data_IF_317106143589
#
_entry.id   IF_317106143589
#
_cell.length_a   1.000
_cell.length_b   1.000
_cell.length_c   1.000
_cell.angle_alpha   90.00
_cell.angle_beta   90.00
_cell.angle_gamma   90.00
#
_symmetry.space_group_name_H-M   'P 1'
#
loop_
_entity.id
_entity.type
_entity.pdbx_description
1 polymer ?
#
# COMPACT_ATOMS: atom_id res chain seq x y z
N UNK A 1 -17.45 -33.22 4.74
CA UNK A 1 -17.41 -31.94 4.37
C UNK A 1 -16.51 -31.81 3.03
N UNK A 2 -17.68 -31.29 2.03
CA UNK A 2 -17.07 -31.19 0.42
C UNK A 2 -16.12 -29.95 0.80
N UNK A 3 -14.95 -30.07 0.85
CA UNK A 3 -13.82 -28.58 0.81
C UNK A 3 -14.46 -27.45 -0.54
N UNK A 4 -14.53 -26.20 0.12
CA UNK A 4 -14.84 -25.27 -1.00
C UNK A 4 -14.05 -24.93 -1.65
N UNK A 5 -13.75 -24.90 -2.81
CA UNK A 5 -12.45 -24.70 -3.94
C UNK A 5 -13.31 -23.44 -4.89
N UNK A 6 -12.04 -22.33 -4.60
CA UNK A 6 -12.06 -21.36 -4.81
C UNK A 6 -10.98 -21.09 -5.93
N UNK A 7 -10.69 -19.97 -6.65
CA UNK A 7 -9.46 -19.39 -8.02
C UNK A 7 -8.84 -18.80 -7.39
N UNK A 8 -7.61 -18.79 -7.53
CA UNK A 8 -6.70 -17.73 -7.23
C UNK A 8 -5.42 -17.69 -8.49
N UNK A 9 -4.89 -16.57 -8.34
CA UNK A 9 -3.44 -16.20 -9.36
C UNK A 9 -2.09 -16.70 -8.87
N UNK A 10 -1.50 -18.03 -9.44
CA UNK A 10 -1.06 -18.49 -8.85
C UNK A 10 0.86 -18.53 -9.78
N UNK A 11 1.94 -18.43 -9.19
CA UNK A 11 2.86 -18.64 -9.70
C UNK A 11 3.32 -19.87 -9.79
N UNK A 12 3.29 -20.08 -10.79
CA UNK A 12 3.86 -21.67 -11.29
C UNK A 12 4.97 -21.59 -11.69
N UNK A 13 5.72 -20.72 -12.40
CA UNK A 13 6.83 -20.97 -13.05
C UNK A 13 7.46 -19.07 -12.67
N UNK A 14 8.87 -18.86 -12.24
CA UNK A 14 9.14 -17.81 -12.27
C UNK A 14 8.72 -16.78 -13.65
N UNK A 15 8.20 -15.92 -13.57
CA UNK A 15 7.26 -14.96 -14.58
C UNK A 15 6.12 -15.62 -15.36
N UNK A 16 5.48 -16.78 -14.88
CA UNK A 16 4.14 -17.24 -15.13
C UNK A 16 3.48 -17.28 -13.94
N UNK A 17 2.10 -16.68 -14.32
CA UNK A 17 0.74 -17.02 -13.83
C UNK A 17 -0.25 -17.81 -14.49
N UNK A 18 -0.69 -18.53 -13.65
CA UNK A 18 -1.77 -19.23 -14.21
C UNK A 18 -3.08 -18.88 -13.15
N UNK A 19 -4.08 -19.25 -13.53
CA UNK A 19 -5.70 -19.48 -12.49
C UNK A 19 -5.58 -20.75 -12.15
N UNK A 20 -5.80 -20.97 -11.17
CA UNK A 20 -5.47 -22.27 -10.69
C UNK A 20 -6.82 -22.22 -9.60
N UNK A 21 -7.46 -23.83 -9.39
CA UNK A 21 -8.45 -23.97 -8.46
C UNK A 21 -8.00 -24.59 -7.01
N UNK A 22 -8.04 -23.89 -5.62
CA UNK A 22 -7.44 -24.52 -4.55
C UNK A 22 -7.80 -24.82 -3.41
N UNK A 23 -8.14 -25.22 -2.66
CA UNK A 23 -9.07 -25.87 -0.95
C UNK A 23 -9.12 -24.64 -0.33
N UNK A 24 -9.83 -23.95 -0.22
CA UNK A 24 -10.07 -22.82 0.57
C UNK A 24 -10.39 -23.43 2.30
N UNK A 25 -9.53 -23.02 2.98
CA UNK A 25 -9.29 -23.32 4.06
C UNK A 25 -10.13 -23.09 5.51
N UNK A 26 -10.52 -23.64 6.32
CA UNK A 26 -11.39 -23.40 7.07
C UNK A 26 -10.61 -21.91 8.00
N UNK A 27 -11.43 -20.83 8.64
CA UNK A 27 -10.60 -20.03 9.49
C UNK A 27 -10.56 -20.62 10.93
N UNK A 28 -9.49 -20.34 11.32
CA UNK A 28 -9.07 -20.98 12.89
C UNK A 28 -9.68 -19.77 13.77
N UNK A 29 -9.50 -20.02 14.97
CA UNK A 29 -10.65 -19.65 16.07
C UNK A 29 -11.05 -17.97 15.76
N UNK A 30 -9.55 -17.30 15.91
CA UNK A 30 -9.38 -15.61 15.64
C UNK A 30 -8.76 -15.22 14.16
N UNK A 31 -9.32 -15.79 12.99
CA UNK A 31 -8.98 -15.57 12.10
C UNK A 31 -10.33 -15.62 10.82
N UNK A 32 -10.67 -14.80 9.77
CA UNK A 32 -11.46 -14.31 9.20
C UNK A 32 -11.66 -14.69 7.92
N UNK A 33 -12.28 -14.94 7.19
CA UNK A 33 -12.26 -15.48 5.54
C UNK A 33 -13.04 -14.55 5.10
N UNK A 34 -12.16 -13.95 4.12
CA UNK A 34 -12.76 -12.59 3.57
C UNK A 34 -13.32 -12.89 2.23
N UNK A 35 -14.22 -12.76 1.45
CA UNK A 35 -14.76 -12.85 0.20
C UNK A 35 -14.29 -11.76 -0.52
N UNK A 36 -12.65 -11.75 -1.40
CA UNK A 36 -12.24 -10.63 -2.18
C UNK A 36 -12.99 -10.05 -3.17
N UNK A 37 -12.52 -8.64 -3.37
CA UNK A 37 -13.92 -8.14 -4.44
C UNK A 37 -12.56 -7.12 -4.97
N UNK A 38 -11.23 -6.80 -4.88
CA UNK A 38 -9.96 -6.36 -5.71
C UNK A 38 -8.89 -6.82 -4.61
N UNK A 39 -7.55 -6.52 -5.14
CA UNK A 39 -6.57 -6.69 -4.72
C UNK A 39 -5.62 -5.90 -5.66
N UNK A 40 -4.80 -5.11 -5.02
CA UNK A 40 -3.34 -4.20 -5.39
C UNK A 40 -2.69 -5.31 -5.71
N UNK A 41 -1.58 -4.68 -6.74
CA UNK A 41 -0.63 -4.64 -7.27
C UNK A 41 1.10 -3.85 -6.80
N UNK A 42 1.56 -4.34 -5.77
CA UNK A 42 2.29 -3.71 -5.35
C UNK A 42 3.78 -4.36 -6.11
N UNK A 43 5.09 -3.56 -6.16
CA UNK A 43 6.67 -3.68 -6.54
C UNK A 43 7.07 -4.90 -6.04
N UNK A 44 6.29 -5.19 -4.77
CA UNK A 44 6.27 -6.52 -4.13
C UNK A 44 6.40 -7.90 -4.58
N UNK A 45 4.77 -8.11 -5.26
CA UNK A 45 4.42 -9.48 -5.95
C UNK A 45 5.52 -9.40 -7.36
N UNK A 46 5.40 -8.48 -7.94
CA UNK A 46 6.56 -8.23 -9.03
C UNK A 46 7.89 -8.73 -8.88
N UNK A 47 8.31 -9.01 -7.49
CA UNK A 47 9.42 -9.53 -6.87
C UNK A 47 9.25 -11.01 -6.47
N UNK A 48 8.19 -11.24 -6.05
CA UNK A 48 7.29 -12.61 -6.42
C UNK A 48 7.59 -13.64 -7.23
N UNK A 49 6.86 -12.44 -8.26
CA UNK A 49 6.66 -13.18 -9.61
C UNK A 49 7.75 -13.67 -10.39
N UNK A 50 8.54 -12.64 -10.03
CA UNK A 50 10.32 -12.85 -10.63
C UNK A 50 11.06 -13.40 -10.23
N UNK A 51 11.01 -14.15 -9.14
CA UNK A 51 11.46 -15.16 -8.15
C UNK A 51 12.34 -14.44 -6.96
N UNK A 52 12.39 -13.31 -6.97
CA UNK A 52 13.03 -12.68 -5.99
C UNK A 52 12.31 -12.61 -4.58
N UNK A 53 13.26 -13.46 -3.66
CA UNK A 53 12.33 -13.36 -2.25
C UNK A 53 11.16 -14.26 -2.53
N UNK A 54 11.01 -15.48 -2.95
CA UNK A 54 9.95 -15.88 -2.70
C UNK A 54 9.74 -16.31 -1.41
N UNK A 55 8.39 -17.31 -1.34
CA UNK A 55 7.87 -16.89 -0.17
C UNK A 55 8.06 -18.99 0.56
N UNK A 56 8.47 -19.57 -0.61
CA UNK A 56 8.27 -21.22 -0.49
C UNK A 56 8.34 -21.79 -1.82
N UNK A 57 8.22 -23.23 -1.88
CA UNK A 57 7.91 -23.88 -3.15
C UNK A 57 6.82 -23.64 -3.85
N UNK A 58 6.84 -23.79 -5.23
CA UNK A 58 6.14 -23.13 -5.89
C UNK A 58 4.81 -24.49 -6.30
N UNK A 59 3.86 -24.10 -6.30
CA UNK A 59 3.01 -23.04 -6.77
C UNK A 59 2.53 -22.19 -5.49
N UNK A 60 2.50 -20.90 -6.00
CA UNK A 60 2.32 -19.84 -4.60
C UNK A 60 1.51 -18.64 -4.88
N UNK A 61 0.55 -18.61 -4.56
CA UNK A 61 -0.69 -17.67 -4.49
C UNK A 61 -0.05 -16.08 -3.88
N UNK A 62 0.22 -15.29 -4.91
CA UNK A 62 0.55 -13.79 -4.51
C UNK A 62 -0.18 -12.50 -3.76
N UNK A 63 -0.19 -11.24 -3.94
CA UNK A 63 -1.13 -10.27 -3.53
C UNK A 63 -1.00 -10.12 -2.17
N UNK A 64 -1.24 -8.95 -1.19
CA UNK A 64 -1.22 -8.62 -0.15
C UNK A 64 -1.81 -6.91 0.03
N UNK A 65 -2.56 -6.69 -0.55
CA UNK A 65 -3.54 -5.14 -0.28
C UNK A 65 -4.64 -5.45 -0.49
N UNK A 66 -5.09 -6.92 -0.32
CA UNK A 66 -6.68 -7.30 -0.20
C UNK A 66 -8.10 -6.88 0.24
N UNK A 67 -9.02 -6.53 -0.59
CA UNK A 67 -9.93 -5.51 0.15
C UNK A 67 -11.33 -6.94 -0.27
N UNK A 68 -12.53 -6.25 0.66
CA UNK A 68 -13.58 -7.44 -0.04
C UNK A 68 -14.07 -8.25 1.08
N UNK A 69 -15.58 -8.72 1.35
CA UNK A 69 -16.37 -8.82 2.15
C UNK A 69 -16.35 -9.75 3.07
N UNK A 70 -16.52 -10.15 4.64
CA UNK A 70 -16.26 -11.05 5.77
C UNK A 70 -17.29 -11.72 5.56
N UNK A 71 -16.96 -12.96 5.09
CA UNK A 71 -17.42 -14.46 4.34
C UNK A 71 -18.12 -14.94 5.46
N UNK A 72 -16.87 -15.46 6.34
CA UNK A 72 -17.06 -16.29 7.85
C UNK A 72 -15.65 -15.67 8.65
N UNK A 73 -16.39 -16.40 9.72
CA UNK A 73 -15.46 -15.98 11.13
C UNK A 73 -15.34 -16.99 11.90
N UNK A 74 -14.05 -16.72 12.60
CA UNK A 74 -13.67 -17.79 13.63
C UNK A 74 -14.22 -17.68 15.09
N UNK A 75 -14.08 -18.77 16.01
CA UNK A 75 -15.15 -18.80 17.01
C UNK A 75 -14.99 -17.65 18.04
N UNK A 76 -13.66 -17.16 18.11
CA UNK A 76 -13.27 -16.13 19.22
C UNK A 76 -13.01 -14.53 18.64
N UNK A 77 -13.61 -14.31 16.86
CA UNK A 77 -13.50 -13.51 16.87
C UNK A 77 -14.50 -12.19 17.43
N UNK A 78 -13.95 -11.28 17.67
CA UNK A 78 -14.98 -10.22 18.07
C UNK A 78 -15.24 -9.00 17.37
N UNK A 79 -14.60 -8.46 16.71
CA UNK A 79 -14.62 -7.18 15.98
C UNK A 79 -15.19 -7.16 14.77
N UNK A 80 -15.32 -8.27 14.20
CA UNK A 80 -15.66 -7.97 13.07
C UNK A 80 -16.63 -9.23 12.70
N UNK A 81 -17.92 -9.07 11.76
CA UNK A 81 -18.60 -9.82 11.96
C UNK A 81 -19.18 -10.33 9.83
N UNK A 82 -19.65 -11.55 9.95
CA UNK A 82 -20.01 -11.77 8.62
C UNK A 82 -21.08 -10.54 7.72
N UNK A 83 -20.20 -10.17 6.49
CA UNK A 83 -21.12 -8.94 5.62
C UNK A 83 -20.54 -7.51 6.22
N UNK A 84 -19.48 -7.61 7.21
CA UNK A 84 -18.67 -6.61 6.59
C UNK A 84 -17.42 -6.20 6.06
N UNK A 85 -17.39 -5.38 5.54
CA UNK A 85 -16.70 -4.66 4.21
C UNK A 85 -15.03 -4.41 5.10
N UNK A 86 -13.96 -5.23 4.52
CA UNK A 86 -12.90 -4.68 5.33
C UNK A 86 -11.37 -4.67 4.25
N UNK A 87 -10.56 -3.96 4.31
CA UNK A 87 -9.07 -4.31 3.57
C UNK A 87 -8.50 -4.78 4.91
N UNK A 88 -7.41 -5.63 4.45
CA UNK A 88 -6.13 -5.79 5.08
C UNK A 88 -4.82 -5.33 4.77
N UNK A 89 -4.58 -4.89 6.30
CA UNK A 89 -3.65 -3.88 6.48
C UNK A 89 -2.06 -4.42 6.90
N UNK A 90 -1.77 -5.06 6.57
CA UNK A 90 -0.84 -6.49 7.04
C UNK A 90 -0.34 -7.25 6.05
N UNK A 91 1.19 -7.37 6.24
CA UNK A 91 1.57 -8.06 4.81
C UNK A 91 1.64 -9.53 4.65
N UNK A 92 0.50 -10.45 5.12
CA UNK A 92 -0.08 -11.48 4.65
C UNK A 92 -0.04 -11.58 3.08
N UNK A 93 0.61 -12.66 2.46
CA UNK A 93 0.88 -13.00 0.56
C UNK A 93 -0.77 -14.05 0.94
N UNK A 94 -0.98 -14.25 -0.52
CA UNK A 94 -1.82 -15.15 -0.95
C UNK A 94 -3.16 -14.15 -0.84
N UNK A 95 -3.15 -13.05 -1.44
CA UNK A 95 -5.13 -12.50 -1.63
C UNK A 95 -5.57 -12.10 -2.77
N UNK A 96 -4.56 -12.40 -3.96
CA UNK A 96 -5.09 -12.39 -5.35
C UNK A 96 -5.70 -13.98 -5.51
N UNK A 97 -6.87 -13.87 -5.00
CA UNK A 97 -7.85 -15.25 -4.86
C UNK A 97 -8.96 -14.78 -4.77
N UNK A 98 -9.41 -15.42 -4.89
CA UNK A 98 -11.83 -15.61 -4.51
C UNK A 98 -12.02 -14.91 -3.35
N UNK A 99 -10.92 -15.97 -2.16
CA UNK A 99 -10.90 -16.28 -0.45
C UNK A 99 -9.95 -16.49 -0.10
N UNK A 100 -9.56 -15.15 0.57
CA UNK A 100 -8.13 -15.65 1.67
C UNK A 100 -8.87 -15.00 3.24
N UNK A 101 -7.49 -16.11 3.82
CA UNK A 101 -7.86 -16.25 5.40
C UNK A 101 -6.89 -15.09 6.01
N UNK A 102 -6.89 -14.51 6.94
CA UNK A 102 -6.08 -13.62 8.29
C UNK A 102 -6.53 -13.60 9.46
N UNK A 103 -5.74 -13.50 9.98
CA UNK A 103 -5.91 -13.11 11.73
C UNK A 103 -7.06 -11.60 11.47
N UNK A 104 -7.81 -11.24 12.54
CA UNK A 104 -8.76 -10.18 12.70
C UNK A 104 -8.31 -8.98 12.73
N UNK A 105 -6.99 -9.06 13.35
CA UNK A 105 -6.06 -7.96 13.50
C UNK A 105 -5.61 -7.50 12.52
N UNK A 106 -5.24 -8.28 11.31
CA UNK A 106 -4.69 -7.49 10.47
C UNK A 106 -5.82 -6.94 9.27
N UNK A 107 -7.13 -6.98 9.91
CA UNK A 107 -8.53 -6.27 8.87
C UNK A 107 -8.57 -5.16 9.32
N UNK A 108 -9.32 -4.18 8.42
CA UNK A 108 -9.61 -2.98 9.17
C UNK A 108 -10.70 -2.71 8.41
N UNK A 109 -12.22 -2.44 9.05
CA UNK A 109 -13.38 -2.13 8.64
C UNK A 109 -13.33 -0.82 7.80
N UNK A 110 -13.82 -1.41 6.57
CA UNK A 110 -14.50 -0.08 5.72
C UNK A 110 -15.75 0.80 5.81
N UNK A 111 -16.02 1.83 5.71
CA UNK A 111 -17.64 2.48 5.21
C UNK A 111 -18.22 1.59 4.80
N UNK A 112 -19.71 1.14 5.37
CA UNK A 112 -20.70 0.45 4.95
C UNK A 112 -21.06 1.06 3.43
N UNK A 113 -21.15 1.78 3.14
CA UNK A 113 -21.21 2.83 1.80
C UNK A 113 -20.27 2.34 0.80
N UNK A 114 -19.44 1.79 1.48
CA UNK A 114 -18.22 1.41 0.38
C UNK A 114 -18.70 0.65 -0.95
N UNK A 115 -18.21 1.13 -2.31
CA UNK A 115 -19.02 0.33 -3.35
C UNK A 115 -17.76 0.24 -4.25
N UNK A 116 -16.95 0.79 -4.47
CA UNK A 116 -16.01 1.07 -4.99
C UNK A 116 -14.81 0.51 -4.79
N UNK A 117 -14.32 -0.89 -5.43
CA UNK A 117 -13.75 -1.24 -4.59
C UNK A 117 -12.21 -1.09 -4.79
N UNK A 118 -11.48 -0.56 -6.38
CA UNK A 118 -10.50 -0.59 -6.86
C UNK A 118 -9.66 1.12 -5.48
N UNK A 119 -10.86 2.07 -5.53
CA UNK A 119 -10.72 2.95 -4.41
C UNK A 119 -10.42 2.30 -3.12
N UNK A 120 -11.20 1.30 -2.38
CA UNK A 120 -10.93 0.85 -1.23
C UNK A 120 -9.61 -0.38 -0.77
N UNK A 121 -8.94 -0.29 -2.00
CA UNK A 121 -7.66 -0.94 -1.83
C UNK A 121 -6.68 0.49 -1.21
N UNK A 122 -6.20 0.01 0.13
CA UNK A 122 -5.99 1.47 1.02
C UNK A 122 -4.66 1.07 1.97
N UNK A 123 -4.18 -0.32 1.70
CA UNK A 123 -3.38 -1.03 2.61
C UNK A 123 -1.70 -0.41 2.30
N UNK A 124 -1.20 0.30 0.84
CA UNK A 124 -0.36 0.99 0.89
C UNK A 124 -0.40 2.49 1.87
N UNK A 125 -1.54 2.68 2.02
CA UNK A 125 -1.47 3.93 3.21
C UNK A 125 -0.89 3.45 4.83
N UNK A 126 -1.21 2.26 5.02
CA UNK A 126 -0.21 1.86 6.14
C UNK A 126 1.00 2.12 6.18
N UNK A 127 1.73 2.17 4.97
CA UNK A 127 3.25 2.08 4.56
C UNK A 127 3.37 3.59 4.77
N UNK A 128 2.41 4.36 4.27
CA UNK A 128 2.71 6.19 4.36
C UNK A 128 2.54 6.68 5.74
N UNK A 129 1.52 6.22 6.29
CA UNK A 129 1.64 6.29 8.01
C UNK A 129 2.95 5.69 8.81
N UNK A 130 3.09 4.80 8.68
CA UNK A 130 4.58 4.36 9.15
C UNK A 130 5.96 5.25 8.16
N UNK A 131 5.85 6.09 7.35
CA UNK A 131 7.06 6.47 7.07
C UNK A 131 6.77 7.85 7.51
N UNK A 132 5.62 8.56 7.92
CA UNK A 132 5.30 9.80 8.39
C UNK A 132 5.19 9.63 10.08
N UNK A 133 5.06 8.35 10.31
CA UNK A 133 5.64 8.80 11.80
C UNK A 133 6.82 8.05 12.38
N UNK A 134 8.02 7.65 11.29
CA UNK A 134 9.46 7.45 11.32
C UNK A 134 10.21 8.45 11.04
N UNK A 135 9.21 9.45 10.27
CA UNK A 135 10.10 10.76 9.51
C UNK A 135 10.32 11.65 11.11
N UNK A 136 9.56 11.44 12.13
CA UNK A 136 9.31 12.16 13.28
C UNK A 136 9.24 13.67 13.02
N UNK A 137 8.41 14.25 12.17
CA UNK A 137 8.79 15.62 11.70
C UNK A 137 8.47 16.65 12.80
N UNK A 138 9.24 17.50 12.65
CA UNK A 138 9.06 18.91 13.87
C UNK A 138 8.54 20.26 13.40
N UNK A 139 7.77 20.67 14.05
CA UNK A 139 7.48 22.40 13.86
C UNK A 139 8.54 22.86 13.17
N UNK A 140 8.74 23.53 11.93
CA UNK A 140 9.44 23.72 11.29
C UNK A 140 10.40 23.56 10.39
N UNK A 141 10.27 21.80 10.50
CA UNK A 141 11.28 21.22 9.37
C UNK A 141 10.74 21.70 7.92
N UNK A 142 12.11 21.28 7.30
CA UNK A 142 12.32 21.22 5.72
C UNK A 142 12.43 19.87 5.48
N UNK A 143 10.80 19.44 5.04
CA UNK A 143 11.06 17.76 4.19
C UNK A 143 11.23 18.15 2.80
N UNK A 144 11.96 17.43 2.35
CA UNK A 144 12.56 16.84 0.69
C UNK A 144 11.98 15.49 1.02
N UNK A 145 10.63 15.78 -0.46
CA UNK A 145 10.62 14.57 -1.32
C UNK A 145 10.52 14.29 -2.33
N UNK A 146 11.33 13.35 -2.23
CA UNK A 146 11.43 12.60 -4.11
C UNK A 146 10.71 11.42 -4.00
N UNK A 147 10.70 11.69 -5.35
CA UNK A 147 9.63 11.22 -6.67
C UNK A 147 8.01 11.35 -5.63
N UNK A 148 6.99 11.46 -6.90
CA UNK A 148 5.80 11.95 -6.51
C UNK A 148 4.75 11.01 -7.26
N UNK A 149 5.24 9.19 -7.41
CA UNK A 149 4.70 8.49 -8.00
C UNK A 149 3.49 8.35 -6.92
N UNK A 150 2.80 6.92 -6.75
CA UNK A 150 1.71 6.78 -6.21
C UNK A 150 1.95 6.79 -4.74
N UNK A 151 3.21 6.39 -4.19
CA UNK A 151 3.45 6.23 -2.51
C UNK A 151 3.76 7.68 -2.45
N UNK A 152 4.61 8.27 -2.72
CA UNK A 152 5.45 9.62 -3.14
C UNK A 152 4.02 10.41 -3.33
N UNK A 153 2.76 10.73 -3.61
CA UNK A 153 1.91 11.29 -4.09
C UNK A 153 1.20 11.27 -2.42
N UNK A 154 0.69 10.61 -2.08
CA UNK A 154 0.23 9.42 -1.18
C UNK A 154 0.80 10.37 0.49
N UNK A 155 2.10 9.97 0.09
CA UNK A 155 2.90 10.79 1.30
C UNK A 155 3.14 12.16 1.68
N UNK A 156 2.57 12.83 0.25
CA UNK A 156 2.75 14.65 0.50
C UNK A 156 1.40 14.83 0.94
N UNK A 157 0.17 14.37 0.40
CA UNK A 157 -1.08 14.36 0.78
C UNK A 157 -0.82 14.34 2.56
N UNK A 158 -0.21 13.24 2.99
CA UNK A 158 -0.09 12.95 4.74
C UNK A 158 0.67 13.98 5.02
N UNK A 159 1.71 14.36 4.28
CA UNK A 159 2.65 15.64 4.79
C UNK A 159 1.69 16.69 4.85
N UNK A 160 1.25 17.34 4.08
CA UNK A 160 0.41 18.64 3.59
C UNK A 160 -0.82 18.44 4.38
N UNK A 161 -1.65 17.51 5.29
CA UNK A 161 -2.41 17.78 5.82
C UNK A 161 -2.23 17.50 7.37
N UNK A 162 -1.38 16.57 7.17
CA UNK A 162 -0.97 16.05 8.88
C UNK A 162 0.51 16.54 9.66
N UNK A 163 1.21 16.82 8.81
CA UNK A 163 2.31 17.38 9.42
C UNK A 163 2.52 18.48 10.16
N UNK A 164 3.66 18.95 10.52
CA UNK A 164 3.93 20.36 10.83
C UNK A 164 5.35 21.00 10.47
N UNK A 165 5.21 20.22 9.53
CA UNK A 165 6.64 20.22 8.22
C UNK A 165 6.65 22.34 7.69
N UNK A 166 7.25 22.57 8.15
CA UNK A 166 7.49 24.34 8.00
C UNK A 166 7.75 24.95 6.29
N UNK A 167 8.06 23.71 5.68
CA UNK A 167 8.59 23.75 4.21
C UNK A 167 8.38 22.31 3.66
N UNK A 168 7.84 22.12 2.63
CA UNK A 168 8.02 21.26 1.77
C UNK A 168 8.51 21.11 0.15
N UNK A 169 9.48 20.90 0.06
CA UNK A 169 9.90 20.48 -1.37
C UNK A 169 9.83 19.13 -2.25
N UNK A 170 9.36 19.31 -3.26
CA UNK A 170 9.08 17.77 -3.80
C UNK A 170 9.58 18.38 -5.23
N UNK A 171 10.67 16.89 -5.27
CA UNK A 171 11.17 17.01 -6.71
C UNK A 171 10.77 15.77 -7.40
N UNK A 172 10.25 15.88 -8.78
CA UNK A 172 9.96 14.85 -9.95
C UNK A 172 10.48 14.90 -10.86
N UNK A 173 10.38 13.86 -11.63
CA UNK A 173 11.12 13.96 -13.05
C UNK A 173 9.77 13.82 -14.35
N UNK A 174 8.63 13.37 -14.05
CA UNK A 174 7.55 13.76 -15.05
C UNK A 174 6.67 14.54 -14.53
N UNK A 175 6.72 15.67 -15.62
CA UNK A 175 6.10 16.40 -15.63
C UNK A 175 4.57 16.60 -14.95
N UNK A 176 3.84 15.40 -15.65
CA UNK A 176 2.38 15.27 -15.35
C UNK A 176 2.20 14.51 -13.76
N UNK A 177 3.61 14.20 -12.97
CA UNK A 177 3.13 13.94 -11.68
C UNK A 177 3.42 15.11 -10.72
N UNK A 178 4.39 16.08 -11.70
CA UNK A 178 4.55 17.45 -10.97
C UNK A 178 3.02 18.31 -10.83
N UNK A 179 2.85 18.11 -12.37
CA UNK A 179 1.49 18.76 -12.04
C UNK A 179 -0.18 18.34 -11.09
N UNK A 180 0.21 17.11 -10.78
CA UNK A 180 -0.49 16.14 -9.99
C UNK A 180 -0.18 16.68 -8.53
N UNK A 181 1.48 17.13 -8.23
CA UNK A 181 1.39 16.91 -6.63
C UNK A 181 1.40 18.61 -6.49
N UNK A 182 1.27 19.51 -7.12
CA UNK A 182 0.80 20.77 -7.16
C UNK A 182 -0.16 21.07 -6.54
N UNK A 183 -1.24 20.01 -7.13
CA UNK A 183 -2.47 20.09 -5.98
C UNK A 183 -2.66 19.86 -4.58
N UNK A 184 -1.74 19.69 -4.17
CA UNK A 184 -1.79 18.99 -2.58
C UNK A 184 -1.16 20.62 -2.35
N UNK A 185 -0.38 21.36 -3.06
CA UNK A 185 -0.29 22.79 -1.91
C UNK A 185 1.01 22.78 -1.47
N UNK A 186 2.28 21.62 -1.60
CA UNK A 186 3.56 22.44 -1.05
C UNK A 186 4.08 23.17 -1.56
N UNK A 187 5.49 23.88 -0.81
CA UNK A 187 6.11 25.18 -1.08
C UNK A 187 6.43 24.95 -2.39
N UNK A 188 7.17 23.73 -3.39
CA UNK A 188 8.15 23.69 -4.21
C UNK A 188 7.82 22.71 -4.83
N UNK A 189 7.27 22.46 -6.15
CA UNK A 189 7.65 21.02 -6.94
C UNK A 189 8.72 21.28 -8.40
N UNK A 190 9.20 20.74 -8.47
CA UNK A 190 10.70 20.73 -9.46
C UNK A 190 10.96 19.64 -10.21
N UNK A 191 11.21 19.68 -11.27
CA UNK A 191 12.23 18.89 -12.06
C UNK A 191 13.89 19.09 -11.28
N UNK A 192 14.19 18.14 -11.11
CA UNK A 192 15.56 18.19 -10.17
C UNK A 192 16.59 17.80 -11.59
N UNK A 193 16.77 17.69 -12.67
CA UNK A 193 17.08 18.53 -13.94
C UNK A 193 16.86 19.77 -14.56
N UNK A 194 16.07 20.48 -14.21
CA UNK A 194 15.77 21.66 -14.47
C UNK A 194 16.86 22.51 -14.31
N UNK A 195 16.94 23.75 -14.53
CA UNK A 195 18.57 24.92 -13.97
C UNK A 195 17.97 25.28 -12.41
N UNK A 196 16.01 25.48 -12.50
CA UNK A 196 15.53 26.08 -11.04
C UNK A 196 15.96 24.75 -10.13
N UNK A 197 15.98 23.82 -10.59
CA UNK A 197 15.54 22.42 -9.73
C UNK A 197 17.04 21.89 -9.12
N UNK A 198 18.46 22.42 -9.77
CA UNK A 198 19.54 22.11 -9.40
C UNK A 198 19.85 23.48 -8.75
N UNK A 199 19.20 24.81 -8.77
CA UNK A 199 19.81 25.41 -7.90
C UNK A 199 19.23 25.55 -7.00
N UNK A 200 17.93 24.81 -6.47
CA UNK A 200 17.53 24.82 -5.56
C UNK A 200 17.88 23.97 -4.28
N UNK A 201 18.35 22.58 -5.00
CA UNK A 201 19.21 21.44 -4.56
C UNK A 201 20.41 22.29 -3.93
N UNK A 202 21.10 23.23 -4.84
CA UNK A 202 22.82 23.76 -4.45
C UNK A 202 21.97 24.60 -3.56
N UNK A 203 21.42 25.52 -3.12
CA UNK A 203 20.57 26.26 -1.82
C UNK A 203 20.75 25.43 -0.75
N UNK A 204 19.56 24.30 -0.55
CA UNK A 204 19.42 23.40 0.33
C UNK A 204 20.66 23.23 1.14
N UNK A 205 21.46 22.60 0.26
CA UNK A 205 23.11 21.67 0.55
C UNK A 205 23.91 22.90 1.11
N UNK A 206 24.09 24.17 0.49
CA UNK A 206 24.74 25.40 1.13
C UNK A 206 24.43 25.88 2.65
N UNK A 207 22.95 24.92 3.01
CA UNK A 207 22.13 25.59 4.31
C UNK A 207 22.60 24.47 5.17
N UNK A 208 23.05 22.70 4.62
CA UNK A 208 22.98 22.01 5.35
C UNK A 208 22.42 21.05 5.16
N UNK A 209 21.97 21.03 4.43
CA UNK A 209 20.47 19.89 3.98
C UNK A 209 19.43 20.44 4.18
N UNK A 210 18.11 19.35 4.15
CA UNK A 210 17.00 19.57 4.77
C UNK A 210 17.02 18.84 5.91
N UNK A 211 15.90 18.85 6.71
CA UNK A 211 15.72 18.57 8.05
C UNK A 211 15.38 17.22 8.09
N UNK A 212 14.74 16.40 7.31
CA UNK A 212 14.27 15.52 6.64
C UNK A 212 14.24 15.08 5.24
N UNK A 213 14.32 13.62 4.15
CA UNK A 213 14.39 13.23 3.18
C UNK A 213 13.69 12.20 2.77
N UNK A 214 12.60 12.17 2.05
CA UNK A 214 11.53 10.59 1.63
C UNK A 214 11.67 10.56 0.34
N UNK A 215 12.56 9.49 0.38
CA UNK A 215 12.99 9.14 -1.14
C UNK A 215 11.75 7.49 -1.43
N UNK A 216 10.98 7.65 -2.53
CA UNK A 216 10.05 6.74 -3.02
C UNK A 216 10.56 6.30 -4.93
#
# INVERSE_FOLDING_TARGET
ELNMIANGDFVKEYMKLDIMPYDVREPKSHEVMVKAKACGVCCWDSWLYRGVNAPGPMPYIIGHEGVGIVYKVGSEVTSLKVGDKVFCASGSNEMMCEYFTVPEDCLVRLPDDTTDWAKAVIEPNCCVVNVLYKANIEPGDHVVLVGAGYMGTMTLMGLMRGSQAGRVTVFELREDRRKMAEAYGPNEVLDPESEEGKRVIAEIQAKGGADIVIDF
#
